data_IF_365337106266
#
_entry.id   IF_365337106266
#
_cell.length_a   1.000
_cell.length_b   1.000
_cell.length_c   1.000
_cell.angle_alpha   90.00
_cell.angle_beta   90.00
_cell.angle_gamma   90.00
#
_symmetry.space_group_name_H-M   'P 1'
#
loop_
_entity.id
_entity.type
_entity.pdbx_description
1 polymer ?
#
# COMPACT_ATOMS: atom_id res chain seq x y z
N UNK A 1 -4.99 19.46 -6.27
CA UNK A 1 -4.71 18.12 -5.95
C UNK A 1 -4.60 18.35 -4.30
N UNK A 2 -4.71 17.42 -3.36
CA UNK A 2 -4.32 17.54 -1.98
C UNK A 2 -3.20 17.26 -1.70
N UNK A 3 -2.39 17.76 -0.31
CA UNK A 3 -1.11 17.29 -0.65
C UNK A 3 -0.91 16.49 -0.04
N UNK A 4 0.44 15.42 0.00
CA UNK A 4 0.51 14.22 0.34
C UNK A 4 -0.02 13.65 2.00
N UNK A 5 0.13 14.80 2.49
CA UNK A 5 -0.43 14.83 4.20
C UNK A 5 -1.83 14.83 4.23
N UNK A 6 -2.57 15.39 3.55
CA UNK A 6 -4.20 15.53 3.61
C UNK A 6 -4.42 14.01 2.48
N UNK A 7 -3.79 13.83 1.70
CA UNK A 7 -4.06 12.13 0.49
C UNK A 7 -3.90 11.32 2.30
N UNK A 8 -2.46 11.25 2.85
CA UNK A 8 -2.08 10.27 3.35
C UNK A 8 -3.35 9.98 4.74
N UNK A 9 -3.48 11.08 5.25
CA UNK A 9 -4.90 11.17 6.50
C UNK A 9 -6.28 10.42 6.12
N UNK A 10 -6.11 11.40 5.01
CA UNK A 10 -7.63 10.84 4.59
C UNK A 10 -7.90 9.20 4.28
N UNK A 11 -6.34 8.57 3.25
CA UNK A 11 -6.30 7.30 3.33
C UNK A 11 -6.39 6.34 4.05
N UNK A 12 -5.59 6.59 5.33
CA UNK A 12 -5.91 5.85 6.66
C UNK A 12 -6.90 6.15 7.75
N UNK A 13 -7.40 7.23 7.44
CA UNK A 13 -8.87 7.17 8.31
C UNK A 13 -10.06 5.99 7.80
N UNK A 14 -9.92 6.38 6.52
CA UNK A 14 -11.18 5.10 5.90
C UNK A 14 -10.90 4.13 6.04
N UNK A 15 -9.40 3.66 5.49
CA UNK A 15 -8.73 1.92 6.02
C UNK A 15 -9.10 1.55 7.58
N UNK A 16 -8.36 2.50 8.59
CA UNK A 16 -8.33 2.57 9.87
C UNK A 16 -10.05 2.30 10.49
N UNK A 17 -11.20 2.81 9.81
CA UNK A 17 -12.70 2.82 10.43
C UNK A 17 -12.55 1.36 9.32
N UNK A 18 -12.44 0.91 8.17
CA UNK A 18 -12.90 -0.70 8.25
C UNK A 18 -12.14 -1.70 8.75
N UNK A 19 -10.77 -1.43 9.17
CA UNK A 19 -10.03 -2.33 9.69
C UNK A 19 -10.87 -2.24 11.37
N UNK A 20 -10.89 -1.19 11.97
CA UNK A 20 -11.71 -1.23 13.11
C UNK A 20 -13.23 -1.80 13.59
N UNK A 21 -14.10 -2.40 12.52
CA UNK A 21 -15.17 -2.72 11.81
C UNK A 21 -14.56 -4.88 11.84
N UNK A 22 -13.75 -4.72 11.78
CA UNK A 22 -13.53 -5.89 11.29
C UNK A 22 -14.23 -6.83 12.25
N UNK A 23 -15.17 -8.10 12.15
CA UNK A 23 -15.46 -8.71 12.90
C UNK A 23 -14.49 -10.41 13.60
N UNK A 24 -14.00 -11.08 14.69
CA UNK A 24 -13.58 -12.10 14.41
C UNK A 24 -13.41 -13.39 13.50
N UNK A 25 -15.05 -13.25 12.75
CA UNK A 25 -15.84 -14.30 11.89
C UNK A 25 -15.02 -13.85 10.48
N UNK A 26 -14.30 -13.07 10.28
CA UNK A 26 -13.64 -12.52 9.11
C UNK A 26 -12.28 -12.49 9.30
N UNK A 27 -11.31 -13.29 10.22
CA UNK A 27 -10.10 -13.05 10.56
C UNK A 27 -9.11 -13.90 9.63
N UNK A 28 -9.73 -15.12 9.45
CA UNK A 28 -9.45 -16.30 8.50
C UNK A 28 -9.94 -15.52 6.94
N UNK A 29 -10.83 -14.91 6.24
CA UNK A 29 -11.15 -15.19 5.02
C UNK A 29 -10.12 -14.50 4.20
N UNK A 30 -9.76 -14.89 3.15
CA UNK A 30 -8.86 -14.71 2.10
C UNK A 30 -8.79 -13.62 1.31
N UNK A 31 -7.94 -12.28 1.13
CA UNK A 31 -7.69 -11.21 0.85
C UNK A 31 -7.05 -11.34 -0.95
N UNK A 32 -7.36 -10.38 -1.12
CA UNK A 32 -7.07 -9.67 -2.81
C UNK A 32 -5.47 -9.91 -2.71
N UNK A 33 -4.96 -10.26 -2.12
CA UNK A 33 -3.47 -10.05 -1.29
C UNK A 33 -3.55 -12.31 -1.31
N UNK A 34 -2.44 -12.54 -2.43
CA UNK A 34 -2.60 -14.17 -2.65
C UNK A 34 -1.90 -14.32 -1.38
N UNK A 35 -3.07 -15.54 -0.45
CA UNK A 35 -2.22 -16.25 0.50
C UNK A 35 -2.57 -15.89 1.46
N UNK A 36 -2.75 -14.50 1.37
CA UNK A 36 -2.83 -13.34 3.07
C UNK A 36 -4.58 -13.86 3.42
N UNK A 37 -4.77 -14.06 4.96
CA UNK A 37 -5.97 -13.64 5.53
C UNK A 37 -6.22 -12.47 5.71
N UNK A 38 -7.29 -12.06 6.35
CA UNK A 38 -8.07 -10.57 6.48
C UNK A 38 -6.93 -10.22 8.01
N UNK A 39 -6.71 -11.16 9.16
CA UNK A 39 -5.63 -11.15 10.43
C UNK A 39 -4.28 -10.84 9.72
N UNK A 40 -3.57 -11.93 8.75
CA UNK A 40 -2.62 -11.30 8.42
C UNK A 40 -2.32 -10.07 7.89
N UNK A 41 -3.08 -9.32 7.07
CA UNK A 41 -3.50 -8.07 5.93
C UNK A 41 -2.95 -6.96 6.85
N UNK A 42 -4.04 -7.33 8.39
CA UNK A 42 -4.10 -6.22 9.08
C UNK A 42 -2.50 -6.22 10.47
N UNK A 43 -2.08 -6.75 10.45
CA UNK A 43 -0.89 -7.21 11.06
C UNK A 43 0.04 -6.51 9.96
N UNK A 44 0.52 -6.77 8.48
CA UNK A 44 1.06 -6.30 8.31
C UNK A 44 0.53 -4.74 7.52
N UNK A 45 -0.08 -3.99 7.82
CA UNK A 45 -0.66 -2.91 7.99
C UNK A 45 -0.46 -2.17 9.07
N UNK A 46 -0.36 -2.83 10.50
CA UNK A 46 0.22 -2.54 11.65
C UNK A 46 1.94 -2.37 11.48
N UNK A 47 2.45 -3.07 10.71
CA UNK A 47 4.11 -3.22 10.57
C UNK A 47 4.23 -2.01 9.54
N UNK A 48 3.11 -1.38 8.62
CA UNK A 48 3.87 -0.79 7.71
C UNK A 48 3.35 0.75 8.49
N UNK A 49 2.37 0.70 9.24
CA UNK A 49 2.37 1.94 9.70
C UNK A 49 3.45 2.37 11.06
N UNK A 50 3.69 0.96 10.92
CA UNK A 50 4.72 1.11 12.69
C UNK A 50 6.38 1.51 11.47
N UNK A 51 6.58 1.44 10.18
CA UNK A 51 7.44 1.25 9.46
C UNK A 51 7.64 2.99 8.88
N UNK A 52 6.45 3.55 8.32
CA UNK A 52 6.15 4.95 8.20
C UNK A 52 6.56 6.12 9.24
N UNK A 53 6.10 5.43 10.66
CA UNK A 53 6.28 6.32 11.60
C UNK A 53 7.93 6.39 12.53
N UNK A 54 8.13 5.00 12.43
CA UNK A 54 10.09 5.23 12.26
C UNK A 54 10.69 6.01 11.35
N UNK A 55 10.38 5.89 10.06
CA UNK A 55 10.94 6.83 8.88
C UNK A 55 10.77 8.37 9.37
N UNK A 56 9.42 8.64 9.24
CA UNK A 56 9.44 9.96 9.84
C UNK A 56 10.20 10.51 11.10
N UNK A 57 10.62 9.52 12.19
CA UNK A 57 11.30 10.23 13.13
C UNK A 57 13.05 9.82 12.81
N UNK A 58 13.42 9.69 11.39
CA UNK A 58 14.54 9.29 11.19
C UNK A 58 15.37 10.03 10.69
N UNK A 59 15.45 11.12 10.68
CA UNK A 59 16.36 12.11 9.75
C UNK A 59 17.81 11.68 9.23
N UNK A 60 17.66 11.92 7.48
CA UNK A 60 18.81 11.19 6.93
C UNK A 60 19.84 12.35 6.01
N UNK A 61 20.57 12.09 5.84
CA UNK A 61 21.87 13.08 4.95
C UNK A 61 21.47 12.38 3.86
N UNK A 62 21.64 13.83 2.98
CA UNK A 62 21.49 13.88 1.37
C UNK A 62 22.41 13.42 0.71
N UNK A 63 22.45 12.43 -0.47
CA UNK A 63 21.32 13.21 -1.48
C UNK A 63 20.00 12.32 -0.92
N UNK A 64 18.71 11.97 -1.77
CA UNK A 64 17.66 11.53 -2.02
C UNK A 64 18.46 10.82 -2.92
N UNK A 65 18.14 8.88 -2.18
CA UNK A 65 18.16 8.00 -3.51
C UNK A 65 17.08 7.27 -4.10
N UNK A 66 15.72 7.76 -3.69
CA UNK A 66 14.61 7.22 -4.37
C UNK A 66 13.79 8.54 -4.38
N UNK A 67 12.34 7.93 -4.88
CA UNK A 67 11.21 8.86 -4.56
C UNK A 67 9.85 8.21 -4.80
N UNK A 68 8.94 9.08 -4.97
CA UNK A 68 7.50 8.58 -4.50
C UNK A 68 7.13 7.22 -5.96
N UNK A 69 7.92 7.59 -6.69
CA UNK A 69 7.82 5.84 -7.70
C UNK A 69 8.74 5.30 -8.17
N UNK A 70 9.84 5.68 -7.99
CA UNK A 70 12.07 4.86 -8.23
C UNK A 70 11.37 4.12 -6.85
N UNK A 71 11.07 4.23 -5.70
CA UNK A 71 11.08 3.33 -4.60
C UNK A 71 10.01 1.88 -4.87
N UNK A 72 9.24 1.77 -6.08
CA UNK A 72 8.18 0.96 -5.81
C UNK A 72 9.41 -0.14 -6.96
N UNK A 73 10.48 0.07 -7.79
CA UNK A 73 11.23 -0.67 -8.64
C UNK A 73 11.58 -1.81 -8.18
N UNK A 74 11.94 -2.09 -6.57
CA UNK A 74 12.73 -2.94 -5.94
C UNK A 74 11.63 -3.89 -5.74
N UNK A 75 10.10 -3.64 -5.74
CA UNK A 75 9.17 -4.56 -5.08
C UNK A 75 8.94 -5.23 -6.64
N UNK A 76 9.71 -6.08 -6.58
CA UNK A 76 9.05 -7.19 -7.47
C UNK A 76 9.59 -8.75 -6.83
N UNK A 77 9.24 -9.37 -5.62
CA UNK A 77 9.31 -10.41 -5.45
C UNK A 77 8.92 -11.92 -6.31
N UNK A 78 9.76 -13.03 -6.08
CA UNK A 78 9.58 -14.50 -6.46
C UNK A 78 8.49 -14.62 -5.68
N UNK A 79 7.64 -15.86 -6.70
CA UNK A 79 7.02 -16.35 -5.72
C UNK A 79 7.39 -17.28 -4.58
N UNK A 80 8.46 -17.75 -4.50
CA UNK A 80 9.30 -18.10 -3.57
C UNK A 80 9.38 -17.02 -2.50
N UNK A 81 9.53 -15.99 -2.78
CA UNK A 81 9.70 -15.08 -1.54
C UNK A 81 8.05 -15.00 -0.93
N UNK A 82 7.44 -14.81 -2.04
CA UNK A 82 5.82 -13.92 -1.57
C UNK A 82 5.26 -15.26 -0.43
N UNK A 83 5.54 -16.51 -0.67
CA UNK A 83 5.22 -17.81 0.05
C UNK A 83 5.82 -17.54 1.30
N UNK A 84 7.20 -17.27 1.34
CA UNK A 84 7.94 -17.50 2.42
C UNK A 84 7.27 -15.98 3.38
N UNK A 85 7.01 -14.85 2.57
CA UNK A 85 6.78 -13.73 3.28
C UNK A 85 5.16 -13.63 4.29
N UNK A 86 4.22 -14.61 3.10
CA UNK A 86 3.45 -14.85 3.70
C UNK A 86 3.41 -16.04 4.74
N UNK A 87 3.78 -16.50 4.76
CA UNK A 87 4.34 -18.00 5.96
C UNK A 87 4.44 -17.44 7.18
N UNK A 88 5.71 -15.98 7.26
CA UNK A 88 5.96 -15.73 8.39
C UNK A 88 5.04 -14.58 9.07
N UNK A 89 4.35 -13.90 7.97
CA UNK A 89 3.26 -12.58 8.39
C UNK A 89 2.27 -14.13 9.17
N UNK A 90 1.83 -14.98 8.54
CA UNK A 90 0.54 -16.16 9.16
C UNK A 90 0.80 -16.09 10.95
N UNK A 91 2.30 -17.17 11.04
CA UNK A 91 3.24 -17.35 12.05
C UNK A 91 2.82 -16.00 13.21
N UNK A 92 3.16 -14.99 13.04
CA UNK A 92 3.46 -13.81 13.46
C UNK A 92 2.04 -13.44 13.80
N UNK A 93 1.13 -13.07 12.98
CA UNK A 93 -0.42 -12.90 13.02
C UNK A 93 -1.27 -13.87 14.08
N UNK A 94 -0.75 -15.29 14.27
CA UNK A 94 -1.72 -16.24 14.89
C UNK A 94 -1.08 -15.77 16.52
N UNK A 95 -0.44 -15.53 16.69
CA UNK A 95 -0.03 -14.83 18.37
C UNK A 95 -0.94 -13.74 18.92
N UNK A 96 -1.46 -12.77 17.51
CA UNK A 96 -2.71 -11.73 18.12
C UNK A 96 -3.75 -12.29 18.71
N UNK A 97 -4.08 -11.85 19.92
CA UNK A 97 -5.68 -12.07 20.13
C UNK A 97 -6.67 -11.78 19.52
N UNK A 98 -6.54 -11.31 17.49
CA UNK A 98 -7.56 -11.60 17.42
C UNK A 98 -7.68 -9.93 16.42
N UNK A 99 -8.49 -9.93 14.98
CA UNK A 99 -8.37 -8.38 14.62
C UNK A 99 -8.84 -7.44 15.69
N UNK A 100 -9.31 -7.32 16.63
CA UNK A 100 -10.04 -5.95 17.73
C UNK A 100 -8.67 -5.63 18.47
N UNK A 101 -7.60 -6.68 18.69
CA UNK A 101 -6.12 -6.45 19.09
C UNK A 101 -5.48 -5.66 18.12
N UNK A 102 -5.22 -6.16 17.20
CA UNK A 102 -4.38 -5.23 15.43
C UNK A 102 -5.18 -4.24 15.40
N UNK A 103 -6.50 -4.38 15.28
CA UNK A 103 -6.97 -3.07 14.51
C UNK A 103 -7.41 -1.44 15.72
N UNK A 104 -6.68 -1.92 16.90
CA UNK A 104 -6.28 -0.62 18.03
C UNK A 104 -5.18 -0.11 17.72
N UNK A 105 -4.17 -1.42 17.83
CA UNK A 105 -2.65 -1.36 17.64
C UNK A 105 -2.58 -0.23 16.09
N UNK A 106 -3.12 -0.63 14.83
CA UNK A 106 -2.96 -0.08 13.74
C UNK A 106 -3.98 1.57 14.19
N UNK A 107 -4.45 1.63 14.70
CA UNK A 107 -5.66 3.00 14.69
C UNK A 107 -4.46 3.68 15.61
N UNK A 108 -4.10 3.70 16.67
CA UNK A 108 -2.83 4.29 17.29
C UNK A 108 -1.56 4.83 16.23
N UNK A 109 -1.49 3.76 15.71
CA UNK A 109 0.31 4.06 15.05
C UNK A 109 -0.51 5.04 13.96
N UNK A 110 -1.66 4.48 12.64
CA UNK A 110 -1.86 5.91 11.81
C UNK A 110 -2.15 7.38 12.45
N UNK A 111 -2.75 7.42 13.63
CA UNK A 111 -2.98 8.39 14.19
C UNK A 111 -1.68 9.04 14.38
N UNK A 112 -0.67 8.50 15.19
CA UNK A 112 0.49 8.99 15.26
C UNK A 112 1.28 9.33 14.05
N UNK A 113 1.28 8.31 12.74
CA UNK A 113 1.90 8.90 11.23
C UNK A 113 1.15 10.30 11.02
N UNK A 114 0.20 10.46 11.41
CA UNK A 114 -0.69 11.66 10.78
C UNK A 114 -0.30 12.69 11.58
N UNK A 115 0.02 12.98 12.67
CA UNK A 115 0.67 14.13 13.50
C UNK A 115 1.61 14.10 12.76
N UNK A 116 2.39 13.38 13.25
CA UNK A 116 4.07 13.45 12.52
C UNK A 116 4.60 13.85 11.27
N UNK A 117 3.75 13.37 10.42
CA UNK A 117 3.54 13.98 9.10
C UNK A 117 3.24 15.54 8.89
N UNK A 118 2.13 15.53 9.78
CA UNK A 118 1.92 17.19 9.96
C UNK A 118 2.73 18.16 10.18
N UNK A 119 3.81 17.40 10.93
CA UNK A 119 4.71 18.51 11.81
C UNK A 119 6.24 18.62 10.94
N UNK A 120 6.28 17.90 9.79
CA UNK A 120 7.40 17.67 8.85
C UNK A 120 7.42 18.71 7.87
N UNK A 121 7.94 18.79 7.23
CA UNK A 121 8.00 19.74 5.85
C UNK A 121 8.20 18.57 4.85
N UNK A 122 7.89 18.70 3.52
CA UNK A 122 7.65 17.82 2.37
C UNK A 122 8.87 17.92 1.88
N UNK A 123 10.12 18.90 1.65
CA UNK A 123 11.10 18.68 1.42
C UNK A 123 12.44 18.35 2.57
N UNK A 124 11.69 17.45 3.70
CA UNK A 124 12.92 16.58 5.05
C UNK A 124 13.04 15.24 4.29
N UNK A 125 14.70 15.23 4.45
CA UNK A 125 14.88 13.84 4.00
C UNK A 125 14.55 12.77 5.47
N UNK A 126 14.59 11.74 5.01
CA UNK A 126 14.21 10.89 5.96
C UNK A 126 14.82 9.05 5.51
N UNK A 127 14.78 8.46 6.15
CA UNK A 127 15.49 7.23 5.77
C UNK A 127 14.35 5.85 6.00
N UNK A 128 14.54 5.25 5.12
CA UNK A 128 12.98 3.98 5.27
C UNK A 128 14.14 2.65 4.32
N UNK A 129 13.70 1.87 4.56
CA UNK A 129 14.87 0.32 4.31
C UNK A 129 15.42 0.65 3.34
N UNK A 130 16.68 1.18 3.58
CA UNK A 130 17.65 1.60 3.03
C UNK A 130 18.02 2.41 1.70
N UNK A 131 16.74 3.42 1.82
CA UNK A 131 16.22 4.29 0.77
C UNK A 131 16.32 5.49 1.59
N UNK A 132 16.96 6.56 1.21
CA UNK A 132 16.73 8.02 1.84
C UNK A 132 15.44 9.01 0.71
N UNK A 133 14.45 9.09 1.56
CA UNK A 133 13.24 10.03 0.78
C UNK A 133 12.98 10.95 1.44
N UNK A 134 12.25 11.89 0.18
CA UNK A 134 11.62 13.18 0.88
C UNK A 134 10.53 12.49 1.76
N UNK A 135 10.05 13.81 2.74
CA UNK A 135 8.85 12.88 3.27
C UNK A 135 7.74 13.11 2.40
N UNK A 136 7.65 13.80 1.70
CA UNK A 136 6.78 14.04 0.41
C UNK A 136 6.25 12.75 -0.24
N UNK A 137 7.45 12.24 -0.24
CA UNK A 137 7.61 10.94 -1.27
C UNK A 137 7.60 10.00 -0.03
N UNK A 138 7.96 9.84 0.81
CA UNK A 138 7.43 8.35 2.06
C UNK A 138 6.07 8.75 2.22
N UNK A 139 5.54 9.70 2.27
CA UNK A 139 3.87 9.47 2.66
C UNK A 139 2.95 9.16 1.58
N UNK A 140 3.63 9.32 0.02
CA UNK A 140 3.25 9.32 -1.02
C UNK A 140 3.47 7.12 -1.18
N UNK A 141 4.38 6.85 -0.68
CA UNK A 141 4.00 5.49 -0.54
C UNK A 141 3.63 4.93 0.33
N UNK A 142 3.37 5.17 1.60
CA UNK A 142 2.25 4.86 2.43
C UNK A 142 0.89 5.27 1.97
N UNK A 143 0.62 5.75 1.26
CA UNK A 143 -0.82 5.85 0.99
C UNK A 143 -1.23 5.43 -0.72
N UNK A 144 0.07 5.09 -1.35
CA UNK A 144 -0.20 3.40 -2.52
C UNK A 144 -0.33 2.35 -2.02
N UNK A 145 0.07 2.31 -0.29
CA UNK A 145 0.20 0.91 0.21
C UNK A 145 -1.06 0.80 0.66
N UNK A 146 -1.30 1.58 2.04
CA UNK A 146 -2.77 1.68 1.87
C UNK A 146 -4.03 1.18 1.26
N UNK A 147 -3.97 2.09 -0.28
CA UNK A 147 -5.14 2.35 -0.83
C UNK A 147 -4.73 0.39 -1.71
N UNK A 148 -4.01 0.02 -2.19
CA UNK A 148 -3.69 -1.18 -2.76
C UNK A 148 -4.35 -2.58 -1.46
N UNK A 149 -3.89 -2.16 -0.30
CA UNK A 149 -4.19 -2.99 0.90
C UNK A 149 -5.41 -3.17 1.37
N UNK A 150 -6.19 -1.71 1.13
CA UNK A 150 -7.48 -1.63 1.57
C UNK A 150 -8.13 -2.42 -0.11
N UNK A 151 -8.14 -2.19 -0.98
CA UNK A 151 -8.52 -2.86 -2.04
C UNK A 151 -8.41 -4.11 -2.25
N UNK A 152 -7.49 -5.12 -1.15
CA UNK A 152 -7.46 -6.57 -1.03
C UNK A 152 -8.10 -6.67 0.27
N UNK A 153 -8.13 -5.91 1.32
CA UNK A 153 -9.19 -6.47 2.22
C UNK A 153 -10.95 -6.74 1.48
N UNK A 154 -11.49 -5.18 0.62
CA UNK A 154 -12.68 -5.13 0.18
C UNK A 154 -13.09 -6.25 -0.85
N UNK A 155 -12.10 -7.27 -1.36
CA UNK A 155 -12.36 -8.13 -2.43
C UNK A 155 -13.49 -9.34 -1.08
N UNK A 156 -13.11 -9.48 -0.09
CA UNK A 156 -13.52 -10.59 0.72
C UNK A 156 -15.03 -9.76 1.33
N UNK A 157 -14.69 -8.51 1.65
CA UNK A 157 -15.61 -7.71 2.92
C UNK A 157 -16.55 -6.99 1.84
N UNK A 158 -17.54 -7.23 2.55
CA UNK A 158 -18.69 -6.40 1.37
C UNK A 158 -18.73 -4.37 2.35
N UNK A 159 -17.82 -4.19 1.71
CA UNK A 159 -17.55 -2.68 2.17
C UNK A 159 -17.06 -1.91 1.26
N UNK A 160 -17.12 -0.33 1.14
CA UNK A 160 -16.57 0.53 0.13
C UNK A 160 -14.83 0.31 0.10
N UNK A 161 -14.92 0.71 -0.68
CA UNK A 161 -13.13 0.35 -1.28
C UNK A 161 -12.26 1.61 -1.17
N UNK A 162 -11.47 1.63 -1.28
CA UNK A 162 -10.52 3.31 -1.30
C UNK A 162 -11.32 4.58 -1.87
N UNK A 163 -10.55 5.48 -1.05
CA UNK A 163 -11.56 6.63 -2.06
C UNK A 163 -10.50 6.80 -3.33
N UNK A 164 -11.42 7.59 -4.03
CA UNK A 164 -10.79 8.34 -5.28
C UNK A 164 -9.65 8.72 -5.98
N UNK A 165 -9.20 9.81 -4.88
CA UNK A 165 -7.80 9.98 -4.29
C UNK A 165 -6.74 9.21 -4.13
N UNK A 166 -7.04 8.06 -3.29
CA UNK A 166 -6.01 6.86 -2.97
C UNK A 166 -5.49 6.35 -4.30
N UNK A 167 -6.75 5.96 -4.94
CA UNK A 167 -6.75 5.65 -5.90
C UNK A 167 -6.06 5.84 -7.62
N UNK A 168 -6.51 7.12 -7.63
CA UNK A 168 -5.74 8.26 -8.43
C UNK A 168 -4.08 8.07 -8.37
N UNK A 169 -3.97 8.14 -6.61
CA UNK A 169 -2.26 8.39 -6.60
C UNK A 169 -1.75 6.83 -6.94
N UNK A 170 -1.89 5.91 -6.36
CA UNK A 170 -1.74 4.82 -7.03
C UNK A 170 -1.28 4.42 -8.66
N UNK A 171 -2.07 4.83 -9.29
CA UNK A 171 -2.43 5.43 -10.99
C UNK A 171 -1.43 6.00 -11.14
N UNK A 172 -1.36 7.24 -10.55
CA UNK A 172 0.11 8.26 -10.89
C UNK A 172 1.65 8.03 -10.97
N UNK A 173 1.54 6.66 -9.90
CA UNK A 173 2.78 5.60 -9.56
C UNK A 173 3.08 4.71 -10.30
N UNK A 174 1.89 3.89 -11.15
CA UNK A 174 2.28 2.85 -12.27
C UNK A 174 2.48 3.72 -13.29
N UNK A 175 1.37 4.89 -14.00
CA UNK A 175 2.17 5.82 -14.73
C UNK A 175 3.51 5.70 -15.01
N UNK A 176 4.13 6.49 -13.77
CA UNK A 176 5.43 6.70 -13.12
C UNK A 176 6.28 5.70 -13.81
N UNK A 177 6.08 4.35 -12.79
CA UNK A 177 6.59 3.16 -13.21
C UNK A 177 6.97 2.46 -14.75
N UNK A 178 5.95 2.19 -15.24
CA UNK A 178 5.66 2.40 -17.03
C UNK A 178 6.84 3.45 -17.54
N UNK A 179 6.21 4.55 -17.36
CA UNK A 179 6.82 5.74 -17.97
C UNK A 179 5.71 5.95 -19.51
N UNK A 180 4.72 5.70 -19.09
CA UNK A 180 3.65 5.88 -20.29
C UNK A 180 2.50 6.01 -19.55
N UNK A 181 0.76 6.38 -19.63
CA UNK A 181 -0.18 6.50 -19.45
C UNK A 181 -0.54 4.74 -19.45
N UNK A 182 -1.31 4.92 -18.43
CA UNK A 182 -2.14 3.59 -18.54
C UNK A 182 -3.48 3.46 -19.59
N UNK A 183 -3.78 2.83 -19.98
CA UNK A 183 -4.78 1.82 -21.06
C UNK A 183 -6.23 3.30 -20.53
N UNK A 184 -6.55 4.09 -21.15
CA UNK A 184 -7.64 5.14 -21.16
C UNK A 184 -9.06 4.20 -20.47
N UNK A 185 -9.41 3.14 -21.11
CA UNK A 185 -10.31 2.86 -20.49
C UNK A 185 -10.43 1.69 -19.50
N UNK A 186 -9.16 2.09 -18.37
CA UNK A 186 -9.42 1.51 -16.83
C UNK A 186 -9.49 2.71 -16.37
N UNK A 187 -10.42 2.53 -15.08
CA UNK A 187 -11.03 3.29 -13.93
C UNK A 187 -9.53 2.85 -13.32
N UNK A 188 -9.59 4.04 -11.85
CA UNK A 188 -7.96 3.54 -11.11
C UNK A 188 -8.08 2.82 -10.63
N UNK A 189 -9.38 1.76 -9.55
CA UNK A 189 -9.12 0.77 -9.03
C UNK A 189 -8.85 -0.83 -10.34
N UNK A 190 -9.35 -0.76 -11.14
CA UNK A 190 -8.66 -1.54 -12.51
C UNK A 190 -7.59 -1.37 -12.38
N UNK A 191 -7.04 -0.08 -13.09
CA UNK A 191 -5.70 -0.26 -12.99
C UNK A 191 -4.58 -0.63 -11.59
N UNK A 192 -5.14 -0.33 -10.51
CA UNK A 192 -4.59 -0.62 -9.66
C UNK A 192 -4.25 -2.17 -9.21
N UNK A 193 -5.17 -3.06 -9.68
CA UNK A 193 -5.37 -4.57 -9.68
C UNK A 193 -4.66 -5.08 -10.51
N UNK A 194 -4.70 -4.58 -12.20
CA UNK A 194 -3.97 -5.20 -13.46
C UNK A 194 -2.39 -4.53 -12.76
N UNK A 195 -2.37 -3.18 -12.57
CA UNK A 195 -0.16 -3.21 -12.46
C UNK A 195 0.05 -3.54 -11.05
N UNK A 196 -0.99 -4.21 -9.92
CA UNK A 196 -0.38 -4.86 -9.10
C UNK A 196 -0.23 -6.08 -8.87
N UNK A 197 -0.85 -6.61 -10.17
CA UNK A 197 -0.94 -8.25 -10.27
C UNK A 197 -1.56 -8.72 -9.57
N UNK A 198 -2.98 -8.35 -8.89
CA UNK A 198 -3.88 -8.71 -8.22
C UNK A 198 -4.79 -9.51 -9.43
N UNK A 199 -4.84 -8.97 -10.59
CA UNK A 199 -5.76 -9.44 -11.52
C UNK A 199 -4.52 -9.66 -12.60
N UNK A 200 -4.89 -10.31 -13.17
CA UNK A 200 -3.96 -11.01 -14.86
C UNK A 200 -4.65 -9.71 -15.99
N UNK A 201 -3.69 -9.16 -16.58
CA UNK A 201 -3.81 -8.67 -18.51
C UNK A 201 -4.88 -9.55 -18.73
N UNK A 202 -5.88 -9.25 -19.32
CA UNK A 202 -6.54 -10.10 -20.65
C UNK A 202 -5.75 -9.51 -22.05
N UNK A 203 -6.73 -10.28 -22.72
CA UNK A 203 -6.38 -10.18 -24.23
C UNK A 203 -6.59 -8.32 -24.39
N UNK A 204 -7.32 -7.98 -24.58
CA UNK A 204 -7.83 -6.39 -24.68
C UNK A 204 -6.91 -5.68 -23.79
N UNK A 205 -6.39 -5.93 -22.82
CA UNK A 205 -5.45 -5.25 -22.12
C UNK A 205 -3.78 -5.21 -22.82
N UNK A 206 -3.70 -6.70 -23.04
CA UNK A 206 -2.25 -6.94 -24.12
C UNK A 206 -2.32 -6.14 -25.37
N UNK A 207 -3.43 -6.40 -26.53
CA UNK A 207 -3.77 -5.60 -27.29
C UNK A 207 -3.54 -4.11 -27.01
N UNK A 208 -4.08 -3.38 -26.37
CA UNK A 208 -3.73 -1.85 -26.04
C UNK A 208 -2.24 -1.54 -25.27
N UNK A 209 -1.57 -2.40 -24.32
CA UNK A 209 -0.41 -2.19 -23.84
C UNK A 209 0.59 -2.45 -24.88
N UNK A 210 0.22 -3.28 -25.95
CA UNK A 210 1.52 -3.91 -26.77
C UNK A 210 2.92 -4.29 -25.96
N UNK A 211 4.08 -4.47 -26.52
CA UNK A 211 5.01 -4.22 -25.79
C UNK A 211 5.29 -4.32 -24.62
N UNK A 212 4.69 -3.10 -23.26
CA UNK A 212 4.53 -2.57 -22.23
C UNK A 212 3.79 -3.75 -21.25
N UNK A 213 3.25 -4.80 -22.24
CA UNK A 213 2.33 -5.93 -21.18
C UNK A 213 3.41 -6.76 -20.62
N UNK A 214 4.47 -7.01 -21.29
CA UNK A 214 5.71 -7.87 -20.53
C UNK A 214 6.44 -7.63 -18.87
N UNK A 215 5.98 -6.12 -18.99
CA UNK A 215 6.79 -5.20 -17.43
C UNK A 215 5.31 -5.57 -16.89
N UNK A 216 4.13 -6.24 -16.63
CA UNK A 216 3.05 -6.10 -15.77
C UNK A 216 3.51 -7.55 -14.70
N UNK A 217 3.27 -7.93 -13.31
CA UNK A 217 2.88 -6.07 -12.93
C UNK A 217 3.90 -5.32 -12.36
N UNK A 218 4.03 -4.23 -12.45
CA UNK A 218 4.74 -2.69 -12.51
C UNK A 218 5.32 -3.04 -11.04
N UNK A 219 4.60 -3.41 -9.80
CA UNK A 219 5.34 -3.82 -8.72
C UNK A 219 3.96 -4.76 -8.08
N UNK A 220 4.59 -5.75 -6.57
CA UNK A 220 3.21 -7.02 -6.65
C UNK A 220 3.83 -7.86 -6.30
#
# INVERSE_FOLDING_TARGET
MPSSTELLQATYRALSALVRDLRPEEAWQPTGCTGWAVLDLTLHLVDDARRGLVALATPAAPPATSDAVAYWRAWQPTAAQDADVAWRTRVRASVAGGPAELSGVYAELVAAVGVAAGRSRPEDLVGTQGHVLRTDDLLSTLAVEAAVHHLDLVTCLDRPGPAPEALAEVRRVLEGLLGDPLPAGWDDATAARRGTGREPLDDADRAVLGASAERFPLFG
#
